data_IF_375804571318
#
_entry.id   IF_375804571318
#
_cell.length_a   1.000
_cell.length_b   1.000
_cell.length_c   1.000
_cell.angle_alpha   90.00
_cell.angle_beta   90.00
_cell.angle_gamma   90.00
#
_symmetry.space_group_name_H-M   'P 1'
#
loop_
_entity.id
_entity.type
_entity.pdbx_description
1 polymer ?
#
# COMPACT_ATOMS: atom_id res chain seq x y z
N UNK A 1 13.48 -10.66 -31.99
CA UNK A 1 13.57 -9.89 -30.76
C UNK A 1 12.55 -10.78 -29.81
N UNK A 2 12.86 -11.66 -28.82
CA UNK A 2 12.32 -12.32 -27.91
C UNK A 2 11.60 -10.98 -26.68
N UNK A 3 10.62 -10.66 -27.04
CA UNK A 3 9.81 -9.81 -25.77
C UNK A 3 10.24 -10.54 -24.75
N UNK A 4 10.92 -9.47 -23.91
CA UNK A 4 11.03 -9.26 -22.29
C UNK A 4 9.81 -9.22 -21.39
N UNK A 5 9.30 -10.30 -20.91
CA UNK A 5 7.80 -10.16 -20.19
C UNK A 5 8.71 -10.35 -18.42
N UNK A 6 9.43 -10.27 -18.37
CA UNK A 6 10.02 -10.42 -17.28
C UNK A 6 9.02 -9.61 -16.01
N UNK A 7 9.11 -7.89 -16.09
CA UNK A 7 8.55 -7.31 -15.50
C UNK A 7 7.01 -7.55 -15.38
N UNK A 8 5.66 -7.86 -16.34
CA UNK A 8 4.65 -8.45 -16.42
C UNK A 8 4.66 -9.25 -15.63
N UNK A 9 5.84 -10.44 -15.80
CA UNK A 9 5.28 -11.61 -14.97
C UNK A 9 5.45 -11.45 -13.52
N UNK A 10 6.70 -10.52 -12.74
CA UNK A 10 6.63 -9.84 -11.78
C UNK A 10 5.27 -9.24 -10.99
N UNK A 11 4.81 -8.49 -11.91
CA UNK A 11 3.23 -7.08 -11.66
C UNK A 11 2.39 -9.23 -11.11
N UNK A 12 2.20 -9.59 -12.09
CA UNK A 12 1.24 -10.84 -11.72
C UNK A 12 1.38 -11.44 -10.74
N UNK A 13 2.72 -11.73 -10.50
CA UNK A 13 2.63 -12.68 -9.42
C UNK A 13 2.78 -12.02 -7.97
N UNK A 14 2.80 -10.69 -7.74
CA UNK A 14 2.63 -9.94 -6.69
C UNK A 14 1.65 -9.36 -6.39
N UNK A 15 0.87 -9.81 -7.94
CA UNK A 15 -0.53 -9.21 -7.66
C UNK A 15 -1.26 -10.47 -7.10
N UNK A 16 -0.96 -11.58 -7.33
CA UNK A 16 -1.52 -13.05 -6.87
C UNK A 16 -1.09 -13.19 -5.40
N UNK A 17 -0.09 -12.40 -4.96
CA UNK A 17 0.39 -12.96 -3.42
C UNK A 17 -0.43 -11.85 -2.80
N UNK A 18 -0.64 -10.60 -3.07
CA UNK A 18 -1.67 -9.72 -2.51
C UNK A 18 -3.07 -10.29 -2.21
N UNK A 19 -3.52 -10.79 -3.51
CA UNK A 19 -4.88 -10.97 -3.35
C UNK A 19 -4.53 -12.28 -2.40
N UNK A 20 -3.97 -13.28 -2.31
CA UNK A 20 -3.54 -14.07 -1.05
C UNK A 20 -3.54 -13.52 0.22
N UNK A 21 -2.70 -12.80 0.35
CA UNK A 21 -2.68 -11.70 1.58
C UNK A 21 -3.85 -11.67 2.67
N UNK A 22 -4.62 -10.55 1.50
CA UNK A 22 -6.08 -10.32 2.26
C UNK A 22 -7.17 -11.89 2.61
N UNK A 23 -7.09 -12.78 2.00
CA UNK A 23 -7.67 -14.16 2.30
C UNK A 23 -7.33 -14.60 3.48
N UNK A 24 -5.71 -14.46 3.60
CA UNK A 24 -4.59 -15.28 4.89
C UNK A 24 -4.95 -14.79 6.29
N UNK A 25 -5.11 -13.04 5.86
CA UNK A 25 -5.55 -12.38 7.25
C UNK A 25 -6.88 -12.57 7.47
N UNK A 26 -7.72 -12.58 6.80
CA UNK A 26 -9.16 -13.34 7.73
C UNK A 26 -9.27 -14.62 8.67
N UNK A 27 -8.28 -15.29 8.58
CA UNK A 27 -7.92 -16.36 9.64
C UNK A 27 -7.05 -15.92 10.49
N UNK A 28 -6.59 -14.50 10.72
CA UNK A 28 -6.09 -14.47 11.92
C UNK A 28 -6.66 -13.03 12.60
N UNK A 29 -8.07 -13.22 12.06
CA UNK A 29 -9.49 -12.25 12.66
C UNK A 29 -9.09 -11.99 14.28
N UNK A 30 -8.86 -12.98 14.87
CA UNK A 30 -8.48 -12.96 16.49
C UNK A 30 -7.48 -12.27 17.03
N UNK A 31 -6.60 -11.86 16.18
CA UNK A 31 -5.43 -10.83 17.03
C UNK A 31 -5.42 -9.98 16.44
N UNK A 32 -5.27 -8.47 17.20
CA UNK A 32 -4.82 -7.29 17.22
C UNK A 32 -4.51 -7.23 15.71
N UNK A 33 -4.66 -5.92 14.72
CA UNK A 33 -4.22 -5.56 13.49
C UNK A 33 -2.58 -5.30 13.87
N UNK A 34 -2.47 -4.92 14.88
CA UNK A 34 -1.30 -3.83 15.32
C UNK A 34 0.03 -5.94 15.78
N UNK A 35 -0.72 -6.76 16.09
CA UNK A 35 0.09 -8.08 16.35
C UNK A 35 0.18 -8.54 15.06
N UNK A 36 -0.73 -8.78 13.99
CA UNK A 36 -0.51 -9.46 12.73
C UNK A 36 0.61 -8.74 12.37
N UNK A 37 0.63 -7.17 11.77
CA UNK A 37 1.26 -5.93 11.10
C UNK A 37 2.96 -6.37 12.06
N UNK A 38 3.24 -6.25 13.17
CA UNK A 38 4.70 -6.92 14.12
C UNK A 38 4.98 -8.16 13.64
N UNK A 39 4.57 -8.93 13.80
CA UNK A 39 4.72 -10.67 12.99
C UNK A 39 5.22 -10.19 11.60
N UNK A 40 4.18 -9.93 10.42
CA UNK A 40 4.86 -9.72 9.18
C UNK A 40 5.76 -8.70 9.09
N UNK A 41 6.19 -7.94 9.42
CA UNK A 41 7.74 -7.04 9.85
C UNK A 41 8.87 -7.73 10.57
N UNK A 42 8.29 -8.45 11.29
CA UNK A 42 9.25 -9.10 12.04
C UNK A 42 10.36 -10.21 11.49
N UNK A 43 8.93 -11.08 10.85
CA UNK A 43 9.33 -12.08 9.67
C UNK A 43 9.74 -11.38 8.47
N UNK A 44 9.45 -10.91 8.26
CA UNK A 44 10.03 -9.93 6.68
C UNK A 44 11.33 -9.46 7.07
N UNK A 45 11.46 -9.15 8.10
CA UNK A 45 13.24 -8.51 8.39
C UNK A 45 14.10 -9.68 8.50
N UNK A 46 13.49 -10.94 9.03
CA UNK A 46 14.65 -12.22 9.26
C UNK A 46 14.71 -12.93 7.93
N UNK A 47 13.85 -12.55 7.51
CA UNK A 47 14.03 -14.11 6.14
C UNK A 47 14.82 -12.74 5.17
N UNK A 48 14.89 -11.44 5.25
CA UNK A 48 14.94 -10.76 3.89
C UNK A 48 16.41 -10.57 4.45
N UNK A 49 16.85 -10.40 6.29
CA UNK A 49 18.22 -10.10 6.60
C UNK A 49 19.77 -10.39 5.74
N UNK A 50 19.39 -11.92 6.00
CA UNK A 50 20.40 -12.83 5.12
C UNK A 50 21.15 -12.55 3.91
N UNK A 51 19.78 -12.32 2.66
CA UNK A 51 19.85 -11.47 1.62
C UNK A 51 20.73 -9.76 1.20
N UNK A 52 20.41 -9.14 2.01
CA UNK A 52 21.04 -7.63 2.40
C UNK A 52 22.02 -7.56 3.09
N UNK A 53 22.56 -8.44 4.11
CA UNK A 53 23.50 -8.01 4.77
C UNK A 53 24.89 -7.59 4.60
N UNK A 54 25.21 -7.67 3.33
CA UNK A 54 26.81 -7.15 2.73
C UNK A 54 26.09 -6.15 1.86
N UNK A 55 24.49 -5.65 1.32
CA UNK A 55 24.17 -4.36 0.72
C UNK A 55 24.21 -3.24 1.52
N UNK A 56 23.73 -3.67 2.44
CA UNK A 56 24.30 -2.31 4.04
C UNK A 56 25.16 -1.58 4.13
N UNK A 57 26.29 -2.60 4.48
CA UNK A 57 27.61 -2.59 5.01
C UNK A 57 28.24 -1.38 3.45
N UNK A 58 27.59 -2.11 2.17
CA UNK A 58 28.34 -1.34 1.18
C UNK A 58 27.79 -0.01 0.58
N UNK A 59 26.61 0.38 0.75
CA UNK A 59 25.74 1.71 0.44
C UNK A 59 25.96 2.67 1.43
N UNK A 60 26.36 3.86 0.98
CA UNK A 60 26.31 4.89 1.94
C UNK A 60 25.31 5.87 1.14
N UNK A 61 24.26 6.20 2.42
CA UNK A 61 23.06 7.07 2.00
C UNK A 61 23.25 8.26 2.79
N UNK A 62 22.80 9.19 2.30
CA UNK A 62 22.51 10.73 2.48
C UNK A 62 22.04 10.65 3.48
N UNK A 63 21.53 12.07 4.53
CA UNK A 63 20.70 12.22 5.19
C UNK A 63 19.29 12.11 4.74
N UNK A 64 18.91 12.58 3.46
CA UNK A 64 18.21 12.81 2.70
C UNK A 64 16.87 11.32 2.32
N UNK A 65 18.39 10.05 2.36
CA UNK A 65 17.89 9.22 1.62
C UNK A 65 16.99 8.41 3.12
N UNK A 66 17.84 9.01 4.35
CA UNK A 66 17.23 8.56 5.43
C UNK A 66 15.65 8.74 5.36
N UNK A 67 15.67 9.88 5.08
CA UNK A 67 14.26 10.62 5.68
C UNK A 67 13.03 9.98 4.48
N UNK A 68 13.55 9.47 3.06
CA UNK A 68 12.85 8.56 2.33
C UNK A 68 12.85 6.74 2.56
N UNK A 69 13.92 6.61 3.44
CA UNK A 69 13.55 5.17 4.09
C UNK A 69 12.86 5.75 5.27
N UNK A 70 12.64 6.76 6.26
CA UNK A 70 12.00 6.72 7.18
C UNK A 70 9.78 6.78 6.57
N UNK A 71 9.92 8.23 5.58
CA UNK A 71 8.73 8.08 4.85
C UNK A 71 8.14 6.72 4.05
N UNK A 72 8.99 5.60 3.68
CA UNK A 72 8.54 4.49 3.02
C UNK A 72 7.71 3.12 4.20
N UNK A 73 8.82 3.38 5.26
CA UNK A 73 8.48 2.55 6.16
C UNK A 73 7.57 2.94 7.36
N UNK A 74 7.31 4.05 7.60
CA UNK A 74 6.32 4.45 7.83
C UNK A 74 5.00 4.62 6.82
N UNK A 75 4.93 5.12 5.86
CA UNK A 75 3.73 4.83 5.40
C UNK A 75 3.31 4.06 4.68
N UNK A 76 4.14 3.11 3.89
CA UNK A 76 3.74 2.14 3.25
C UNK A 76 4.23 0.47 4.50
N UNK A 77 5.00 0.47 5.27
CA UNK A 77 5.31 0.14 6.03
C UNK A 77 4.30 -0.36 7.12
N UNK A 78 4.83 0.74 8.11
CA UNK A 78 3.13 0.78 9.18
C UNK A 78 2.00 1.24 8.81
N UNK A 79 1.73 2.08 8.35
CA UNK A 79 0.54 2.79 8.50
C UNK A 79 -0.39 2.09 7.27
N UNK A 80 -0.26 1.89 6.14
CA UNK A 80 -0.68 1.07 4.88
C UNK A 80 -0.82 0.22 5.40
N UNK A 81 -0.10 -0.73 6.01
CA UNK A 81 -0.52 -2.16 6.50
C UNK A 81 -1.73 -2.23 7.53
N UNK A 82 -1.19 -1.21 8.78
CA UNK A 82 -2.05 -1.37 9.75
C UNK A 82 -3.25 -0.67 9.45
N UNK A 83 -3.63 0.32 8.82
CA UNK A 83 -4.97 0.73 8.55
C UNK A 83 -5.49 -0.35 7.49
N UNK A 84 -4.94 -1.02 6.64
CA UNK A 84 -6.01 -2.10 5.90
C UNK A 84 -6.30 -2.66 6.49
N UNK A 85 -5.33 -3.61 7.39
CA UNK A 85 -5.63 -4.68 8.28
C UNK A 85 -7.11 -4.54 8.94
N UNK A 86 -6.56 -2.93 9.41
CA UNK A 86 -7.80 -2.66 10.97
C UNK A 86 -9.23 -2.69 9.84
N UNK A 87 -8.80 -2.05 8.52
CA UNK A 87 -10.50 -1.87 7.60
C UNK A 87 -10.91 -3.35 7.39
N UNK A 88 -10.52 -4.09 7.27
CA UNK A 88 -10.74 -5.69 6.85
C UNK A 88 -11.38 -5.99 8.55
N UNK A 89 -11.00 -5.91 9.52
CA UNK A 89 -11.19 -6.00 10.86
C UNK A 89 -12.47 -5.32 11.23
N UNK A 90 -12.56 -4.47 11.00
CA UNK A 90 -13.96 -3.38 10.44
C UNK A 90 -14.95 -3.94 10.51
N UNK A 91 -14.97 -4.27 8.75
CA UNK A 91 -15.75 -4.91 8.61
C UNK A 91 -16.69 -6.79 8.22
N UNK A 92 -15.57 -6.92 9.28
CA UNK A 92 -15.72 -8.38 10.36
C UNK A 92 -14.97 -9.19 9.02
N UNK A 93 -14.24 -9.21 8.24
CA UNK A 93 -14.34 -10.18 6.89
C UNK A 93 -14.94 -10.25 5.77
N UNK A 94 -16.50 -9.57 5.99
CA UNK A 94 -17.32 -9.69 5.44
C UNK A 94 -17.28 -9.01 3.96
N UNK A 95 -17.02 -7.78 4.07
CA UNK A 95 -16.96 -6.48 2.95
C UNK A 95 -15.71 -6.76 2.15
N UNK A 96 -14.92 -7.58 2.33
CA UNK A 96 -13.25 -7.67 1.88
C UNK A 96 -13.16 -7.13 0.52
N UNK A 97 -14.12 -6.95 -0.55
CA UNK A 97 -14.31 -6.28 -1.53
C UNK A 97 -14.37 -4.84 -1.77
N UNK A 98 -15.04 -4.60 -0.96
CA UNK A 98 -15.01 -2.87 -0.43
C UNK A 98 -13.38 -2.40 -0.36
N UNK A 99 -13.15 -3.23 0.82
CA UNK A 99 -11.83 -2.75 1.36
C UNK A 99 -10.46 -2.35 -0.04
N UNK A 100 -10.60 -3.63 -0.84
CA UNK A 100 -9.94 -4.08 -1.87
C UNK A 100 -10.17 -3.22 -3.00
N UNK A 101 -11.37 -2.92 -3.37
CA UNK A 101 -11.90 -1.67 -4.11
C UNK A 101 -11.34 -0.43 -3.46
N UNK A 102 -11.43 -0.04 -2.73
CA UNK A 102 -10.77 1.46 -2.21
C UNK A 102 -9.37 1.68 -2.37
N UNK A 103 -8.57 0.49 -2.34
CA UNK A 103 -6.81 0.58 -2.64
C UNK A 103 -7.05 0.68 -4.14
N UNK A 104 -8.25 0.73 -4.86
CA UNK A 104 -7.84 1.03 -6.05
C UNK A 104 -7.85 2.70 -6.22
N UNK A 105 -7.65 3.31 -5.36
CA UNK A 105 -8.00 4.55 -5.30
C UNK A 105 -6.72 5.17 -4.84
N UNK A 106 -5.44 4.20 -5.01
CA UNK A 106 -4.00 4.32 -4.58
C UNK A 106 -3.28 5.42 -5.96
N UNK A 107 -3.63 5.00 -7.20
CA UNK A 107 -3.03 6.01 -8.38
C UNK A 107 -3.00 7.22 -8.22
N UNK A 108 -4.36 7.63 -7.34
CA UNK A 108 -4.62 9.46 -7.49
C UNK A 108 -3.76 9.85 -6.15
N UNK A 109 -3.34 9.24 -5.30
CA UNK A 109 -2.39 9.38 -4.05
C UNK A 109 -0.86 9.47 -5.02
N UNK A 110 -0.37 8.59 -5.69
CA UNK A 110 0.87 8.19 -5.77
C UNK A 110 1.12 9.07 -7.80
N UNK A 111 0.03 9.69 -7.94
CA UNK A 111 0.29 10.64 -9.01
C UNK A 111 0.49 11.74 -8.56
N UNK A 112 -0.40 12.31 -7.39
CA UNK A 112 -0.57 13.48 -6.53
C UNK A 112 0.95 13.82 -6.16
N UNK A 113 1.30 13.10 -5.95
CA UNK A 113 2.66 13.02 -4.58
C UNK A 113 3.47 12.72 -6.00
N UNK A 114 4.08 12.25 -6.66
CA UNK A 114 4.80 12.28 -7.48
C UNK A 114 4.83 13.61 -9.04
N UNK A 115 3.52 14.25 -8.77
CA UNK A 115 3.66 15.74 -9.53
C UNK A 115 4.15 16.46 -8.12
N UNK A 116 3.96 16.79 -6.91
CA UNK A 116 4.60 17.47 -6.27
C UNK A 116 6.17 17.21 -5.42
N UNK A 117 6.49 15.89 -5.52
CA UNK A 117 7.73 16.11 -5.02
C UNK A 117 8.17 15.36 -6.07
N UNK A 118 8.23 15.00 -7.31
CA UNK A 118 9.19 14.51 -8.21
C UNK A 118 9.06 15.41 -9.71
N UNK A 119 8.03 16.53 -9.42
CA UNK A 119 7.26 17.82 -10.31
C UNK A 119 6.98 16.97 -11.63
N UNK A 120 6.57 15.96 -11.72
CA UNK A 120 6.37 15.39 -13.03
C UNK A 120 4.79 15.65 -13.34
N UNK A 121 4.61 16.21 -15.22
CA UNK A 121 3.54 15.97 -15.83
C UNK A 121 2.36 14.95 -15.18
N UNK A 122 1.48 15.50 -15.06
CA UNK A 122 0.07 14.76 -15.20
C UNK A 122 -0.50 15.21 -16.90
N UNK A 123 -1.31 14.24 -17.22
CA UNK A 123 -1.89 14.25 -18.11
C UNK A 123 -3.36 15.05 -17.80
N UNK A 124 -4.26 16.16 -18.33
CA UNK A 124 -5.35 16.45 -17.37
C UNK A 124 -6.33 15.57 -18.28
N UNK A 125 -6.57 14.88 -18.83
CA UNK A 125 -7.26 13.93 -19.40
C UNK A 125 -7.42 12.83 -17.79
N UNK A 126 -6.43 12.49 -17.11
CA UNK A 126 -6.25 11.83 -15.76
C UNK A 126 -7.51 12.22 -14.83
N UNK A 127 -7.41 13.67 -14.79
CA UNK A 127 -8.24 13.99 -13.79
C UNK A 127 -9.62 13.42 -13.80
N UNK A 128 -10.31 13.71 -15.41
CA UNK A 128 -11.74 13.03 -15.35
C UNK A 128 -11.68 11.58 -14.86
N UNK A 129 -10.95 10.46 -15.37
CA UNK A 129 -10.96 9.31 -14.55
C UNK A 129 -10.63 9.06 -13.05
N UNK A 130 -9.53 10.14 -12.34
CA UNK A 130 -9.95 10.21 -11.27
C UNK A 130 -11.07 10.88 -9.79
N UNK A 131 -11.51 11.60 -11.02
CA UNK A 131 -13.20 12.29 -10.59
C UNK A 131 -13.91 10.73 -10.68
N UNK A 132 -14.13 9.85 -11.72
CA UNK A 132 -15.02 9.03 -11.91
C UNK A 132 -14.56 8.08 -11.36
N UNK A 133 -13.17 7.22 -10.83
CA UNK A 133 -12.86 6.65 -9.39
C UNK A 133 -13.07 6.73 -8.82
N UNK A 134 -12.84 8.00 -7.74
CA UNK A 134 -13.66 8.64 -6.51
C UNK A 134 -15.22 8.43 -6.61
N UNK A 135 -15.78 8.60 -7.27
CA UNK A 135 -17.23 7.98 -7.74
C UNK A 135 -17.92 6.84 -7.38
N UNK A 136 -17.16 6.59 -8.42
CA UNK A 136 -17.44 4.98 -8.42
C UNK A 136 -17.17 4.03 -6.66
N UNK A 137 -15.67 4.47 -6.33
CA UNK A 137 -15.32 4.39 -5.01
C UNK A 137 -16.32 4.43 -3.92
N UNK A 138 -17.08 5.22 -4.09
CA UNK A 138 -18.29 5.82 -3.18
C UNK A 138 -19.43 5.10 -3.27
N UNK A 139 -20.14 4.81 -4.68
CA UNK A 139 -21.10 3.82 -4.94
C UNK A 139 -20.43 2.02 -4.44
N UNK A 140 -19.53 1.78 -4.14
CA UNK A 140 -18.77 0.38 -3.97
C UNK A 140 -19.05 0.56 -2.24
N UNK A 141 -18.66 1.38 -1.96
CA UNK A 141 -18.76 1.57 -0.31
C UNK A 141 -20.25 1.48 0.41
N UNK A 142 -20.84 2.36 -0.59
CA UNK A 142 -22.32 2.64 -0.14
C UNK A 142 -23.37 2.66 -1.25
N UNK A 143 -23.86 1.04 -1.14
CA UNK A 143 -24.80 0.44 -2.05
C UNK A 143 -26.09 0.84 -2.42
N UNK A 144 -26.86 1.98 -1.56
CA UNK A 144 -27.59 2.63 -2.06
C UNK A 144 -27.23 3.96 -2.22
N UNK A 145 -25.95 4.60 -2.23
CA UNK A 145 -25.70 5.96 -2.31
C UNK A 145 -25.65 6.63 -0.62
N UNK A 146 -26.37 6.11 0.25
CA UNK A 146 -26.31 6.46 1.82
C UNK A 146 -25.29 6.14 2.33
N UNK A 147 -24.86 7.33 3.15
CA UNK A 147 -23.97 7.04 4.46
C UNK A 147 -24.70 6.92 5.88
N UNK A 148 -24.74 5.13 5.83
CA UNK A 148 -25.67 4.67 6.60
C UNK A 148 -24.51 4.86 8.21
N UNK A 149 -24.63 5.96 9.18
CA UNK A 149 -24.32 5.84 10.16
C UNK A 149 -24.78 5.08 11.74
N UNK A 150 -26.35 4.47 10.86
CA UNK A 150 -26.86 3.68 11.85
C UNK A 150 -26.38 2.61 11.98
N UNK A 151 -25.91 2.01 11.38
CA UNK A 151 -25.93 0.37 11.48
C UNK A 151 -24.91 -0.03 12.85
N UNK A 152 -24.11 0.48 13.00
CA UNK A 152 -22.98 0.55 13.55
C UNK A 152 -22.40 -0.76 12.98
N UNK A 153 -22.21 -1.21 12.05
CA UNK A 153 -21.26 -1.91 11.17
C UNK A 153 -20.18 -1.34 11.08
N UNK A 154 -19.68 -0.05 11.75
CA UNK A 154 -18.30 0.44 11.48
C UNK A 154 -18.13 0.75 10.11
N UNK A 155 -18.82 0.25 8.60
CA UNK A 155 -18.64 1.10 7.64
C UNK A 155 -17.56 1.74 7.28
N UNK A 156 -18.38 2.80 7.73
CA UNK A 156 -17.64 4.41 7.14
C UNK A 156 -15.88 4.20 8.12
N UNK A 157 -16.26 3.82 9.21
CA UNK A 157 -14.55 4.17 9.86
C UNK A 157 -13.57 2.91 9.29
N UNK A 158 -13.96 1.73 8.68
CA UNK A 158 -13.27 0.79 7.94
C UNK A 158 -12.97 1.62 6.59
N UNK A 159 -14.45 2.45 5.72
CA UNK A 159 -13.41 2.96 4.55
C UNK A 159 -12.43 4.39 4.86
N UNK A 160 -13.03 4.88 5.90
CA UNK A 160 -11.93 5.84 6.30
C UNK A 160 -10.12 5.08 6.36
N UNK A 161 -10.44 4.01 7.23
CA UNK A 161 -9.09 2.98 7.48
C UNK A 161 -8.21 2.11 5.90
N UNK A 162 -9.44 2.11 5.31
CA UNK A 162 -8.72 1.78 4.07
C UNK A 162 -8.60 3.17 2.79
N UNK A 163 -9.19 3.76 3.16
CA UNK A 163 -8.89 5.07 2.30
C UNK A 163 -7.37 5.56 2.96
N UNK A 164 -7.35 5.82 4.15
CA UNK A 164 -5.84 5.85 4.81
C UNK A 164 -4.39 4.94 4.31
N UNK A 165 -5.13 3.47 3.97
CA UNK A 165 -4.34 2.64 3.54
C UNK A 165 -3.83 2.85 1.88
N UNK A 166 -4.68 3.26 1.19
CA UNK A 166 -4.57 3.88 -0.15
C UNK A 166 -3.64 4.78 -0.57
N UNK A 167 -4.31 5.97 0.75
CA UNK A 167 -3.31 7.46 0.68
C UNK A 167 -1.99 6.64 0.81
N UNK A 168 -1.40 5.96 2.20
CA UNK A 168 0.19 5.72 3.03
C UNK A 168 0.82 4.96 1.40
N UNK A 169 -0.38 4.12 1.03
CA UNK A 169 0.87 3.33 -0.10
C UNK A 169 1.40 4.15 -1.21
N UNK A 170 0.03 4.64 -1.71
CA UNK A 170 -0.09 5.55 -3.01
C UNK A 170 0.96 6.14 -2.97
N UNK A 171 1.11 7.27 -1.72
CA UNK A 171 1.86 8.46 -1.56
C UNK A 171 3.79 7.84 -1.38
N UNK A 172 3.72 6.21 -0.89
CA UNK A 172 4.71 6.07 -0.44
C UNK A 172 5.56 5.39 -1.85
N UNK A 173 4.75 5.20 -3.15
CA UNK A 173 5.66 4.76 -4.52
C UNK A 173 6.57 5.91 -4.92
N UNK A 174 6.33 7.32 -4.62
CA UNK A 174 6.89 8.10 -4.89
C UNK A 174 8.22 8.41 -4.02
N UNK A 175 8.37 8.09 -3.12
CA UNK A 175 9.34 8.16 -2.08
C UNK A 175 10.43 6.68 -2.67
N UNK A 176 9.93 5.83 -2.39
CA UNK A 176 10.38 4.54 -3.37
C UNK A 176 10.73 4.79 -4.74
N UNK A 177 10.45 5.43 -5.74
CA UNK A 177 10.49 5.78 -7.03
C UNK A 177 12.18 7.06 -6.59
N UNK A 178 11.89 7.44 -6.48
CA UNK A 178 12.84 8.54 -5.46
C UNK A 178 14.58 7.76 -5.22
N UNK A 179 14.19 6.71 -4.31
CA UNK A 179 15.23 6.23 -3.24
C UNK A 179 15.60 4.60 -4.72
N UNK A 180 14.90 4.21 -4.70
CA UNK A 180 15.26 3.06 -6.06
C UNK A 180 16.47 3.70 -7.03
N UNK A 181 16.36 5.00 -7.74
CA UNK A 181 17.28 5.90 -8.54
C UNK A 181 18.45 5.75 -7.37
N UNK A 182 19.20 5.00 -7.00
CA UNK A 182 19.81 5.26 -5.93
C UNK A 182 20.25 3.97 -5.17
N UNK A 183 19.79 3.19 -4.54
CA UNK A 183 20.17 1.61 -3.96
C UNK A 183 19.23 0.67 -5.01
N UNK A 184 19.71 -0.49 -4.10
CA UNK A 184 19.15 -1.58 -5.23
C UNK A 184 17.86 -2.04 -4.44
N UNK A 185 17.21 -2.55 -5.37
CA UNK A 185 15.79 -2.87 -4.85
C UNK A 185 15.76 -3.71 -3.73
N UNK A 186 16.67 -4.55 -3.46
CA UNK A 186 16.54 -5.73 -2.44
C UNK A 186 17.10 -4.52 -1.39
N UNK A 187 17.71 -4.36 -0.92
CA UNK A 187 18.00 -3.07 0.07
C UNK A 187 16.88 -2.08 0.00
N UNK A 188 16.26 -1.58 -0.43
CA UNK A 188 15.16 -0.65 -0.82
C UNK A 188 13.82 -1.67 -0.03
N UNK A 189 13.73 -2.53 -0.25
CA UNK A 189 12.83 -3.50 0.67
C UNK A 189 12.92 -4.04 1.38
N UNK A 190 13.85 -3.89 1.51
CA UNK A 190 14.25 -4.59 3.38
C UNK A 190 14.32 -3.11 4.26
N UNK A 191 14.73 -2.14 3.57
CA UNK A 191 14.23 -0.95 4.72
C UNK A 191 12.69 -0.40 5.31
N UNK A 192 12.26 -1.39 4.55
CA UNK A 192 10.31 -1.01 4.50
C UNK A 192 9.86 -1.97 5.73
N UNK A 193 10.36 -2.96 6.22
CA UNK A 193 10.32 -3.67 7.65
C UNK A 193 11.52 -3.14 8.45
#
# INVERSE_FOLDING_TARGET
MLKNYTGPIFILIAATLWAFDGLIRQHLYSLPPITIIFFEHLFGLIILSPFVYKYIFQTKLSKKDWWLIIFISVLSGLFGTLWFTTALGKVHFISISVVFLLQKLQPIFAITTARIFLKEKFDERYIKWAVLAVIAAYFVTFKNGYVNLATGEGTVIAALYALGAAFAWGSSTTFSKMLLGKIDAKLSTFYRF
#
